data_IF_603282509477
#
_entry.id   IF_603282509477
#
_cell.length_a   1.000
_cell.length_b   1.000
_cell.length_c   1.000
_cell.angle_alpha   90.00
_cell.angle_beta   90.00
_cell.angle_gamma   90.00
#
_symmetry.space_group_name_H-M   'P 1'
#
loop_
_entity.id
_entity.type
_entity.pdbx_description
1 polymer ?
#
# COMPACT_ATOMS: atom_id res chain seq x y z
N UNK A 1 2.72 10.57 27.11
CA UNK A 1 3.93 10.73 26.98
C UNK A 1 5.40 9.64 27.57
N UNK A 2 6.07 9.10 26.82
CA UNK A 2 7.31 8.10 27.53
C UNK A 2 7.57 7.54 28.34
N UNK A 3 8.04 6.19 28.29
CA UNK A 3 8.91 5.45 28.53
C UNK A 3 10.12 5.28 27.78
N UNK A 4 11.70 5.88 27.82
CA UNK A 4 12.56 6.15 27.45
C UNK A 4 13.38 4.66 27.34
N UNK A 5 14.30 4.24 26.56
CA UNK A 5 15.28 3.36 26.63
C UNK A 5 15.41 2.42 27.27
N UNK A 6 15.88 1.11 26.43
CA UNK A 6 17.25 0.24 26.45
C UNK A 6 17.00 -0.73 25.68
N UNK A 7 17.71 -1.39 24.28
CA UNK A 7 18.21 -1.98 23.60
C UNK A 7 19.29 -1.74 23.08
N UNK A 8 20.69 -2.21 23.57
CA UNK A 8 21.61 -2.70 23.04
C UNK A 8 22.49 -3.10 24.33
N UNK A 9 22.86 -4.41 24.35
CA UNK A 9 24.44 -4.69 24.93
C UNK A 9 24.47 -6.05 23.95
N UNK A 10 25.29 -5.81 23.04
CA UNK A 10 26.23 -7.24 22.37
C UNK A 10 25.72 -9.27 22.75
N UNK A 11 25.99 -9.33 21.38
CA UNK A 11 26.75 -10.92 22.19
C UNK A 11 27.20 -11.20 20.72
N UNK A 12 28.34 -11.20 20.68
CA UNK A 12 29.32 -12.05 19.84
C UNK A 12 29.67 -13.02 19.68
N UNK A 13 29.83 -14.24 18.83
CA UNK A 13 30.40 -15.70 19.23
C UNK A 13 31.08 -16.13 17.92
N UNK A 14 32.07 -15.65 17.91
CA UNK A 14 33.21 -16.83 16.47
C UNK A 14 32.50 -18.15 15.61
N UNK A 15 32.38 -17.65 14.72
CA UNK A 15 32.66 -18.97 13.58
C UNK A 15 34.02 -19.83 14.05
N UNK A 16 33.71 -20.99 14.36
CA UNK A 16 34.88 -22.30 14.91
C UNK A 16 35.13 -22.85 13.66
N UNK A 17 36.23 -22.60 12.56
CA UNK A 17 36.76 -23.26 11.71
C UNK A 17 36.76 -24.95 12.09
N UNK A 18 36.30 -25.49 10.87
CA UNK A 18 35.86 -27.23 11.11
C UNK A 18 36.84 -27.85 10.13
N UNK A 19 38.67 -28.77 10.96
CA UNK A 19 39.28 -28.85 9.85
C UNK A 19 39.07 -30.44 10.28
N UNK A 20 38.93 -31.16 9.23
CA UNK A 20 38.69 -32.66 9.04
C UNK A 20 40.14 -32.68 8.78
N UNK A 21 40.98 -33.90 9.73
CA UNK A 21 41.61 -34.33 9.50
C UNK A 21 41.29 -35.96 8.89
N UNK A 22 41.58 -36.06 8.03
CA UNK A 22 41.94 -37.82 7.89
C UNK A 22 43.41 -38.25 7.95
N UNK A 23 42.83 -39.20 8.86
CA UNK A 23 44.62 -40.32 8.74
C UNK A 23 44.91 -41.09 7.71
N UNK A 24 45.72 -41.14 7.21
CA UNK A 24 47.10 -41.84 7.34
C UNK A 24 46.92 -43.21 7.42
N UNK A 25 47.33 -44.04 5.85
CA UNK A 25 47.80 -45.66 5.88
C UNK A 25 48.55 -45.25 4.68
N UNK A 26 50.10 -45.64 4.60
CA UNK A 26 50.53 -46.66 5.52
C UNK A 26 52.80 -47.15 4.97
N UNK A 27 53.26 -46.92 5.00
CA UNK A 27 54.49 -46.95 5.10
C UNK A 27 54.82 -47.85 3.27
N UNK A 28 55.60 -47.24 2.72
CA UNK A 28 56.85 -48.23 2.10
C UNK A 28 57.71 -47.12 1.95
N UNK A 29 58.96 -47.54 1.87
CA UNK A 29 60.50 -46.85 2.05
C UNK A 29 60.84 -47.07 0.33
N UNK A 30 61.69 -46.03 -0.52
CA UNK A 30 63.10 -46.26 -0.91
C UNK A 30 62.92 -47.35 -2.33
N UNK A 31 62.74 -47.19 -3.52
CA UNK A 31 63.82 -47.06 -4.26
C UNK A 31 63.44 -46.68 -5.88
N UNK A 32 64.07 -45.66 -6.57
CA UNK A 32 63.49 -45.15 -7.36
C UNK A 32 64.91 -45.15 -8.33
N UNK A 33 64.97 -46.60 -8.77
CA UNK A 33 66.22 -46.99 -9.51
C UNK A 33 66.65 -46.37 -10.81
N UNK A 34 68.04 -45.79 -11.22
CA UNK A 34 67.88 -44.68 -12.08
C UNK A 34 68.19 -45.31 -13.21
N UNK A 35 67.36 -45.82 -14.61
CA UNK A 35 66.62 -46.15 -15.42
C UNK A 35 67.35 -45.16 -16.36
N UNK A 36 68.63 -45.50 -17.04
CA UNK A 36 69.17 -44.89 -17.99
C UNK A 36 68.17 -45.72 -19.43
N UNK A 37 67.90 -44.98 -20.35
CA UNK A 37 67.53 -45.19 -21.81
C UNK A 37 67.64 -44.00 -22.52
N UNK A 38 68.32 -44.29 -24.16
CA UNK A 38 69.25 -43.36 -24.85
C UNK A 38 68.47 -41.89 -24.79
N UNK A 39 69.16 -40.86 -25.21
CA UNK A 39 68.19 -39.88 -26.15
C UNK A 39 67.85 -39.98 -27.39
N UNK A 40 66.66 -40.38 -28.00
CA UNK A 40 66.13 -39.24 -28.46
C UNK A 40 65.37 -37.72 -28.59
N UNK A 41 65.42 -37.12 -29.08
CA UNK A 41 65.21 -35.93 -29.16
C UNK A 41 63.34 -36.16 -29.74
N UNK A 42 62.73 -35.85 -28.89
CA UNK A 42 61.24 -34.85 -29.16
C UNK A 42 60.01 -34.78 -28.17
N UNK A 43 60.41 -33.26 -27.57
CA UNK A 43 59.09 -32.96 -27.00
C UNK A 43 59.52 -31.07 -27.46
N UNK A 44 58.85 -30.05 -27.13
CA UNK A 44 57.07 -29.99 -27.14
C UNK A 44 56.43 -29.60 -28.15
N UNK A 45 55.77 -29.98 -28.77
CA UNK A 45 55.03 -29.13 -29.92
C UNK A 45 53.74 -28.53 -29.82
N UNK A 46 52.67 -28.99 -28.88
CA UNK A 46 51.64 -28.90 -29.43
C UNK A 46 51.22 -27.49 -28.25
N UNK A 47 51.84 -27.62 -27.20
CA UNK A 47 51.80 -26.08 -26.23
C UNK A 47 52.11 -25.00 -27.15
N UNK A 48 53.14 -25.10 -27.72
CA UNK A 48 53.87 -24.02 -28.43
C UNK A 48 52.95 -23.36 -29.43
N UNK A 49 52.14 -24.46 -30.25
CA UNK A 49 51.41 -23.85 -31.23
C UNK A 49 50.49 -23.43 -30.82
N UNK A 50 49.49 -24.16 -29.55
CA UNK A 50 48.34 -23.21 -29.59
C UNK A 50 48.35 -22.17 -29.07
N UNK A 51 49.52 -21.86 -28.33
CA UNK A 51 50.02 -20.59 -27.68
C UNK A 51 49.87 -19.54 -28.76
N UNK A 52 51.05 -19.97 -29.96
CA UNK A 52 51.29 -19.27 -31.19
C UNK A 52 49.58 -19.01 -31.92
N UNK A 53 48.80 -19.73 -31.88
CA UNK A 53 47.69 -19.26 -32.49
C UNK A 53 46.43 -18.08 -31.54
N UNK A 54 46.59 -18.37 -30.27
CA UNK A 54 46.12 -17.54 -29.45
C UNK A 54 46.48 -15.76 -29.92
N UNK A 55 47.80 -15.75 -29.71
CA UNK A 55 48.98 -14.87 -30.27
C UNK A 55 48.46 -13.85 -31.15
N UNK A 56 48.49 -14.60 -32.30
CA UNK A 56 47.86 -14.47 -33.81
C UNK A 56 45.96 -14.14 -33.86
N UNK A 57 45.22 -14.98 -32.89
CA UNK A 57 43.91 -14.47 -33.13
C UNK A 57 44.01 -12.92 -32.16
N UNK A 58 44.67 -12.64 -30.85
CA UNK A 58 44.66 -11.62 -30.63
C UNK A 58 44.92 -9.72 -31.21
N UNK A 59 45.97 -10.41 -32.58
CA UNK A 59 45.97 -8.79 -33.19
C UNK A 59 45.16 -8.36 -33.89
N UNK A 60 44.77 -7.20 -34.52
CA UNK A 60 43.55 -6.24 -34.68
C UNK A 60 43.41 -6.43 -36.16
N UNK A 61 43.03 -7.58 -36.81
CA UNK A 61 42.14 -7.95 -37.91
C UNK A 61 41.24 -8.78 -37.82
N UNK A 62 40.33 -9.11 -38.54
CA UNK A 62 39.33 -10.16 -39.01
C UNK A 62 39.83 -11.06 -40.03
N UNK A 63 40.92 -11.15 -40.80
CA UNK A 63 41.23 -11.57 -41.64
C UNK A 63 42.63 -12.95 -41.04
N UNK A 64 43.00 -13.95 -41.57
CA UNK A 64 43.88 -15.00 -41.40
C UNK A 64 44.74 -13.97 -41.86
N UNK A 65 44.97 -13.56 -43.46
CA UNK A 65 45.55 -13.31 -43.97
C UNK A 65 46.37 -11.90 -43.96
N UNK A 66 45.30 -11.02 -43.09
CA UNK A 66 45.78 -9.84 -42.53
C UNK A 66 46.70 -9.88 -41.51
N UNK A 67 46.73 -11.44 -40.72
CA UNK A 67 47.07 -11.36 -39.24
C UNK A 67 48.46 -12.02 -39.75
N UNK A 68 48.61 -12.89 -40.96
CA UNK A 68 50.50 -13.17 -41.00
C UNK A 68 50.63 -12.01 -41.54
N UNK A 69 49.77 -11.18 -42.81
CA UNK A 69 50.86 -10.23 -43.38
C UNK A 69 50.76 -9.03 -42.51
N UNK A 70 50.30 -8.30 -41.14
CA UNK A 70 51.05 -7.51 -40.78
C UNK A 70 52.32 -7.76 -39.72
N UNK A 71 51.97 -9.37 -38.69
CA UNK A 71 53.45 -9.87 -38.37
C UNK A 71 54.46 -9.77 -39.41
N UNK A 72 54.38 -10.50 -40.71
CA UNK A 72 55.40 -10.23 -41.83
C UNK A 72 55.90 -9.01 -42.02
N UNK A 73 55.36 -8.49 -42.00
CA UNK A 73 55.40 -6.86 -42.67
C UNK A 73 55.63 -6.11 -41.81
N UNK A 74 55.84 -6.14 -39.99
CA UNK A 74 56.61 -5.91 -39.29
C UNK A 74 57.85 -6.75 -38.89
N UNK A 75 57.36 -7.81 -39.27
CA UNK A 75 58.97 -8.49 -39.13
C UNK A 75 60.06 -8.16 -39.75
N UNK A 76 59.96 -7.70 -40.89
CA UNK A 76 60.21 -7.53 -42.60
C UNK A 76 60.97 -5.64 -42.10
N UNK A 77 60.34 -5.31 -41.72
CA UNK A 77 60.18 -3.73 -41.44
C UNK A 77 61.64 -3.80 -41.03
N UNK A 78 61.52 -4.21 -39.05
CA UNK A 78 62.43 -4.49 -38.01
C UNK A 78 64.03 -5.09 -38.83
N UNK A 79 63.60 -6.61 -39.39
CA UNK A 79 64.87 -6.60 -40.09
C UNK A 79 65.58 -5.76 -41.18
N UNK A 80 64.69 -4.60 -42.02
CA UNK A 80 64.82 -4.30 -42.92
C UNK A 80 65.92 -2.77 -42.03
N UNK A 81 65.32 -2.10 -41.02
CA UNK A 81 65.38 -1.17 -40.22
C UNK A 81 66.78 -1.24 -39.82
N UNK A 82 67.36 -2.55 -38.70
CA UNK A 82 68.45 -3.27 -38.41
C UNK A 82 69.53 -3.36 -40.03
N UNK A 83 68.66 -3.98 -40.82
CA UNK A 83 69.95 -4.04 -42.09
C UNK A 83 70.09 -2.91 -42.53
N UNK A 84 69.80 -2.39 -42.72
CA UNK A 84 69.92 -0.65 -43.34
C UNK A 84 70.44 0.43 -42.26
N UNK A 85 71.01 0.01 -40.76
CA UNK A 85 71.38 1.09 -40.29
C UNK A 85 70.24 2.32 -39.78
N UNK A 86 69.31 2.55 -39.68
CA UNK A 86 68.20 3.49 -40.19
C UNK A 86 67.91 3.49 -38.25
N UNK A 87 68.08 2.42 -37.65
CA UNK A 87 68.21 2.56 -36.14
C UNK A 87 69.46 1.93 -35.57
N UNK A 88 70.22 3.13 -35.38
CA UNK A 88 71.60 3.08 -34.51
C UNK A 88 70.99 2.20 -32.97
N UNK A 89 71.94 1.08 -32.57
CA UNK A 89 71.91 0.82 -31.17
C UNK A 89 72.43 1.60 -30.59
N UNK A 90 72.20 3.00 -30.06
CA UNK A 90 72.30 3.85 -29.06
C UNK A 90 72.55 3.85 -27.42
N UNK A 91 73.55 4.75 -26.17
CA UNK A 91 72.78 4.64 -25.48
C UNK A 91 71.38 4.99 -25.20
N UNK A 92 70.54 6.05 -26.15
CA UNK A 92 69.09 6.10 -25.62
C UNK A 92 68.61 5.50 -26.41
N UNK A 93 69.16 4.34 -26.85
CA UNK A 93 68.15 2.89 -26.75
C UNK A 93 68.05 1.77 -25.72
N UNK A 94 69.04 2.29 -24.92
CA UNK A 94 68.77 1.70 -23.39
C UNK A 94 67.47 2.22 -22.28
N UNK A 95 67.48 3.45 -22.55
CA UNK A 95 66.62 4.40 -21.95
C UNK A 95 65.15 4.51 -22.58
N UNK A 96 65.48 4.43 -23.88
CA UNK A 96 63.60 3.65 -24.72
C UNK A 96 63.13 2.61 -23.91
N UNK A 97 63.85 1.42 -23.83
CA UNK A 97 63.42 0.33 -23.77
C UNK A 97 63.67 0.47 -22.00
N UNK A 98 63.89 0.72 -21.30
CA UNK A 98 63.54 1.30 -19.80
C UNK A 98 62.53 2.02 -19.78
N UNK A 99 62.26 2.34 -20.61
CA UNK A 99 60.61 3.86 -20.84
C UNK A 99 59.36 2.87 -21.06
N UNK A 100 59.85 2.09 -21.88
CA UNK A 100 58.58 1.58 -22.58
C UNK A 100 57.90 0.01 -21.16
N UNK A 101 59.38 -0.56 -20.58
CA UNK A 101 58.87 -1.31 -19.70
C UNK A 101 58.47 -0.41 -18.87
N UNK A 102 58.48 0.44 -18.17
CA UNK A 102 57.67 1.30 -16.83
C UNK A 102 56.51 1.58 -17.51
N UNK A 103 56.48 2.11 -18.69
CA UNK A 103 54.81 2.57 -19.10
C UNK A 103 53.86 1.14 -19.08
N UNK A 104 54.57 -0.04 -19.74
CA UNK A 104 54.17 -1.48 -20.17
C UNK A 104 53.59 -1.90 -18.55
N UNK A 105 54.68 -1.67 -17.01
CA UNK A 105 54.15 -2.42 -16.06
C UNK A 105 52.85 -1.30 -15.88
N UNK A 106 53.27 0.28 -16.07
CA UNK A 106 51.96 0.87 -15.29
C UNK A 106 50.81 0.96 -16.24
N UNK A 107 50.87 0.91 -17.43
CA UNK A 107 49.62 0.97 -17.96
C UNK A 107 48.99 -0.54 -17.61
N UNK A 108 49.50 -1.68 -17.03
CA UNK A 108 48.57 -3.05 -16.60
C UNK A 108 48.41 -2.74 -15.62
N UNK A 109 49.29 -2.06 -14.43
CA UNK A 109 48.52 -1.52 -13.02
C UNK A 109 47.07 -0.32 -13.02
N UNK A 110 47.41 0.52 -13.46
CA UNK A 110 46.30 1.36 -13.90
C UNK A 110 44.80 1.16 -14.31
N UNK A 111 45.53 0.41 -15.78
CA UNK A 111 44.27 0.22 -16.52
C UNK A 111 43.28 -0.22 -15.64
N UNK A 112 42.99 -1.58 -14.83
CA UNK A 112 41.49 -1.83 -14.28
C UNK A 112 40.90 -1.16 -13.33
N UNK A 113 41.54 0.05 -12.30
CA UNK A 113 41.12 0.78 -11.32
C UNK A 113 40.87 2.05 -11.89
N UNK A 114 41.23 2.20 -12.99
CA UNK A 114 40.62 3.40 -14.17
C UNK A 114 39.95 2.86 -14.94
N UNK A 115 39.54 2.07 -15.51
CA UNK A 115 38.03 1.44 -15.86
C UNK A 115 36.95 1.63 -15.46
N UNK A 116 37.39 0.68 -13.95
CA UNK A 116 36.12 0.83 -12.98
C UNK A 116 35.71 2.21 -12.20
N UNK A 117 36.81 2.99 -11.83
CA UNK A 117 36.20 4.62 -11.71
C UNK A 117 35.86 4.97 -12.75
N UNK A 118 35.83 4.83 -14.10
CA UNK A 118 34.93 5.53 -14.69
C UNK A 118 33.66 4.72 -15.15
N UNK A 119 33.32 3.52 -15.11
CA UNK A 119 32.22 3.12 -15.59
C UNK A 119 31.48 3.36 -14.21
N UNK A 120 32.02 3.41 -12.88
CA UNK A 120 31.26 3.72 -11.94
C UNK A 120 31.04 5.87 -11.57
N UNK A 121 31.67 6.57 -12.24
CA UNK A 121 31.31 7.32 -12.73
C UNK A 121 30.14 8.02 -13.58
N UNK A 122 30.19 7.01 -14.61
CA UNK A 122 29.48 7.20 -16.10
C UNK A 122 27.91 6.81 -15.10
N UNK A 123 27.78 5.63 -14.26
CA UNK A 123 26.69 5.33 -13.62
C UNK A 123 26.19 6.11 -12.85
N UNK A 124 26.67 6.78 -11.58
CA UNK A 124 26.55 8.37 -11.18
C UNK A 124 25.63 8.76 -11.96
N UNK A 125 26.45 9.62 -13.05
CA UNK A 125 26.00 10.70 -13.91
C UNK A 125 24.21 9.92 -14.69
N UNK A 126 24.55 9.07 -15.40
CA UNK A 126 23.48 8.15 -15.79
C UNK A 126 21.50 8.22 -14.66
N UNK A 127 22.55 7.95 -13.53
CA UNK A 127 21.25 7.57 -12.16
C UNK A 127 20.90 8.87 -11.87
N UNK A 128 21.50 9.87 -11.70
CA UNK A 128 21.27 11.17 -11.35
C UNK A 128 20.15 11.63 -12.66
N UNK A 129 20.74 11.39 -13.92
CA UNK A 129 19.88 12.39 -14.94
C UNK A 129 18.63 11.22 -14.91
N UNK A 130 18.16 9.96 -14.59
CA UNK A 130 17.65 9.28 -14.50
C UNK A 130 16.39 9.52 -13.24
N UNK A 131 17.05 9.76 -12.32
CA UNK A 131 16.39 9.77 -11.28
C UNK A 131 15.75 11.51 -10.82
N UNK A 132 16.21 12.67 -11.65
CA UNK A 132 15.89 13.58 -11.86
C UNK A 132 14.70 13.80 -13.06
N UNK A 133 14.89 12.38 -13.99
CA UNK A 133 13.54 12.64 -15.39
C UNK A 133 12.14 11.81 -14.39
N UNK A 134 12.80 10.92 -13.55
CA UNK A 134 11.44 10.19 -12.76
C UNK A 134 11.14 10.99 -11.75
N UNK A 135 11.54 11.83 -10.75
CA UNK A 135 10.94 12.46 -9.82
C UNK A 135 10.42 13.84 -10.80
N UNK A 136 10.87 14.61 -11.72
CA UNK A 136 10.27 15.75 -12.35
C UNK A 136 9.02 14.96 -13.09
N UNK A 137 9.05 13.96 -13.32
CA UNK A 137 8.00 13.43 -14.01
C UNK A 137 6.77 13.02 -12.53
N UNK A 138 6.85 12.65 -11.75
CA UNK A 138 5.91 12.46 -10.48
C UNK A 138 5.85 13.85 -9.98
N UNK A 139 7.08 14.94 -9.84
CA UNK A 139 6.17 15.87 -9.32
C UNK A 139 5.01 16.54 -10.55
N UNK A 140 5.26 16.63 -11.46
CA UNK A 140 4.32 16.83 -12.27
C UNK A 140 2.76 16.10 -12.42
N UNK A 141 3.35 15.02 -12.60
CA UNK A 141 2.16 14.26 -12.50
C UNK A 141 1.07 15.00 -11.00
N UNK A 142 1.63 14.84 -9.63
CA UNK A 142 1.07 15.31 -8.30
C UNK A 142 0.91 16.35 -8.71
N UNK A 143 1.30 17.58 -9.38
CA UNK A 143 0.87 18.45 -9.67
C UNK A 143 -0.51 18.77 -10.67
N UNK A 144 -0.69 17.95 -11.68
CA UNK A 144 -1.56 17.44 -12.14
C UNK A 144 -2.97 16.96 -11.79
N UNK A 145 -2.30 15.87 -10.61
CA UNK A 145 -3.57 15.35 -9.20
C UNK A 145 -4.30 16.28 -8.95
N UNK A 146 -3.14 17.28 -7.86
CA UNK A 146 -3.83 18.46 -7.36
C UNK A 146 -5.11 19.53 -8.22
N UNK A 147 -4.24 19.94 -9.13
CA UNK A 147 -4.92 20.64 -10.39
C UNK A 147 -6.42 20.02 -10.29
N UNK A 148 -6.52 18.27 -10.53
CA UNK A 148 -7.58 17.57 -10.84
C UNK A 148 -8.87 18.05 -9.80
N UNK A 149 -8.26 17.61 -8.62
CA UNK A 149 -8.92 17.88 -7.36
C UNK A 149 -9.58 18.73 -7.74
N UNK A 150 -8.77 20.05 -7.64
CA UNK A 150 -9.55 21.65 -8.13
C UNK A 150 -10.90 21.65 -8.67
N UNK A 151 -10.46 20.91 -9.87
CA UNK A 151 -11.78 21.03 -10.61
C UNK A 151 -13.26 20.24 -10.41
N UNK A 152 -12.72 19.33 -9.85
CA UNK A 152 -14.04 19.01 -8.55
C UNK A 152 -15.17 19.80 -7.59
N UNK A 153 -14.17 20.42 -6.94
CA UNK A 153 -14.72 21.48 -6.14
C UNK A 153 -15.82 22.44 -6.79
N UNK A 154 -16.07 22.69 -7.70
CA UNK A 154 -17.08 23.52 -8.31
C UNK A 154 -18.06 22.42 -8.32
N UNK A 155 -18.72 21.46 -9.04
CA UNK A 155 -19.74 20.55 -9.18
C UNK A 155 -20.10 20.92 -7.27
N UNK A 156 -19.16 20.35 -6.23
CA UNK A 156 -19.53 19.86 -4.96
C UNK A 156 -20.03 21.57 -4.55
N UNK A 157 -19.51 22.58 -4.86
CA UNK A 157 -20.20 23.86 -4.19
C UNK A 157 -21.45 24.11 -4.65
N UNK A 158 -21.90 23.55 -5.95
CA UNK A 158 -22.79 24.02 -6.22
C UNK A 158 -24.02 22.98 -5.52
N UNK A 159 -23.90 21.79 -5.30
CA UNK A 159 -24.44 21.01 -4.76
C UNK A 159 -24.90 21.49 -3.00
N UNK A 160 -23.76 22.32 -2.34
CA UNK A 160 -23.86 22.48 -1.51
C UNK A 160 -24.72 24.05 -1.50
N UNK A 161 -24.53 24.78 -2.34
CA UNK A 161 -25.77 25.57 -2.63
C UNK A 161 -27.61 24.69 -2.77
N UNK A 162 -27.31 24.19 -3.58
CA UNK A 162 -28.47 23.74 -3.98
C UNK A 162 -29.40 23.08 -2.75
N UNK A 163 -28.65 21.87 -2.08
CA UNK A 163 -28.80 21.36 -0.63
C UNK A 163 -29.16 22.67 0.15
N UNK A 164 -28.32 24.15 0.54
CA UNK A 164 -29.16 24.97 1.23
C UNK A 164 -30.23 25.55 0.56
N UNK A 165 -30.44 25.60 -0.42
CA UNK A 165 -31.83 26.30 -0.68
C UNK A 165 -33.11 25.25 -1.06
N UNK A 166 -32.96 23.72 -0.91
CA UNK A 166 -33.79 22.73 -0.60
C UNK A 166 -34.27 22.79 0.89
N UNK A 167 -32.80 22.77 1.98
CA UNK A 167 -33.09 22.91 3.02
C UNK A 167 -34.40 24.19 3.52
N UNK A 168 -33.82 25.10 3.30
CA UNK A 168 -35.03 26.81 3.06
C UNK A 168 -36.56 26.01 2.31
N UNK A 169 -36.42 25.55 1.63
CA UNK A 169 -37.72 25.16 1.16
C UNK A 169 -38.19 24.28 2.12
N UNK A 170 -37.73 23.09 2.28
CA UNK A 170 -38.63 22.29 2.96
C UNK A 170 -38.58 22.76 4.55
N UNK A 171 -37.79 23.30 5.40
CA UNK A 171 -38.05 24.15 6.64
C UNK A 171 -39.12 25.15 6.62
N UNK A 172 -39.40 25.54 5.04
CA UNK A 172 -40.64 26.87 5.07
C UNK A 172 -41.73 25.54 4.94
N UNK A 173 -42.27 24.77 4.36
CA UNK A 173 -43.13 23.71 4.09
C UNK A 173 -43.00 23.24 5.66
N UNK A 174 -42.24 22.83 6.38
CA UNK A 174 -42.64 22.38 7.63
C UNK A 174 -42.89 23.34 8.58
N UNK A 175 -42.72 24.43 8.56
CA UNK A 175 -43.13 25.54 9.13
C UNK A 175 -44.92 25.70 8.93
N UNK A 176 -45.23 26.11 8.10
CA UNK A 176 -46.24 25.93 6.95
C UNK A 176 -47.28 24.90 7.77
N UNK A 177 -47.11 23.46 7.68
CA UNK A 177 -47.66 22.00 7.71
C UNK A 177 -47.84 22.12 9.50
N UNK A 178 -46.49 22.77 10.59
CA UNK A 178 -46.87 23.11 11.62
C UNK A 178 -47.83 24.14 12.11
N UNK A 179 -48.33 24.91 11.58
CA UNK A 179 -49.07 26.05 11.88
C UNK A 179 -50.51 25.64 11.33
N UNK A 180 -50.33 25.07 10.26
CA UNK A 180 -51.90 24.33 10.46
C UNK A 180 -52.47 23.34 10.97
N UNK A 181 -51.20 22.24 11.85
CA UNK A 181 -51.24 21.34 12.33
C UNK A 181 -52.15 22.11 14.36
N UNK A 182 -50.80 23.05 14.20
CA UNK A 182 -51.51 23.88 15.37
C UNK A 182 -52.61 24.41 15.58
N UNK A 183 -53.37 25.39 14.64
CA UNK A 183 -54.65 25.85 14.62
C UNK A 183 -55.51 24.47 14.83
N UNK A 184 -55.60 23.42 14.23
CA UNK A 184 -56.20 22.35 13.66
C UNK A 184 -56.62 21.49 15.17
N UNK A 185 -55.55 21.37 15.75
CA UNK A 185 -55.13 21.02 17.40
C UNK A 185 -56.10 22.07 18.45
N UNK A 186 -55.57 23.51 18.26
CA UNK A 186 -56.58 23.99 19.32
C UNK A 186 -58.17 24.29 18.57
N UNK A 187 -58.26 24.35 17.43
CA UNK A 187 -60.03 23.91 17.19
C UNK A 187 -60.23 22.90 17.64
N UNK A 188 -59.34 21.49 17.89
CA UNK A 188 -59.99 20.53 18.20
C UNK A 188 -60.31 20.60 19.88
N UNK A 189 -59.56 20.68 20.44
CA UNK A 189 -59.36 21.31 21.75
C UNK A 189 -60.56 22.28 22.39
N UNK A 190 -61.21 22.99 21.57
CA UNK A 190 -61.33 24.12 21.86
C UNK A 190 -63.43 22.96 21.65
N UNK A 191 -63.16 22.31 20.64
CA UNK A 191 -64.85 21.39 20.17
C UNK A 191 -64.66 20.06 21.46
N UNK A 192 -63.95 19.90 21.55
CA UNK A 192 -63.44 18.73 22.90
C UNK A 192 -63.93 19.35 24.29
N UNK A 193 -63.56 20.34 24.16
CA UNK A 193 -63.95 21.37 25.55
C UNK A 193 -65.81 21.40 25.79
N UNK A 194 -66.22 21.90 24.37
CA UNK A 194 -67.71 21.77 24.45
C UNK A 194 -68.45 20.48 24.32
N UNK A 195 -67.79 19.04 23.86
CA UNK A 195 -68.47 17.89 24.04
C UNK A 195 -68.30 17.72 25.56
N UNK A 196 -67.41 17.96 25.78
CA UNK A 196 -67.21 17.65 27.68
C UNK A 196 -68.16 18.42 28.07
N UNK A 197 -68.26 19.74 28.56
CA UNK A 197 -69.36 20.05 28.71
C UNK A 197 -71.07 20.59 28.49
N UNK A 198 -71.26 19.46 27.42
CA UNK A 198 -72.32 19.12 26.89
C UNK A 198 -72.59 17.63 27.55
N UNK A 199 -71.58 16.76 27.82
CA UNK A 199 -71.83 15.62 28.36
C UNK A 199 -72.29 15.65 30.11
N UNK A 200 -71.09 16.95 30.25
CA UNK A 200 -71.38 17.44 32.33
C UNK A 200 -72.65 17.85 32.46
N UNK A 201 -73.62 18.48 31.45
CA UNK A 201 -74.65 18.79 31.20
C UNK A 201 -75.72 18.18 31.49
N UNK A 202 -75.92 17.14 30.48
CA UNK A 202 -76.68 15.77 30.20
C UNK A 202 -76.44 15.23 31.74
N UNK A 203 -75.45 14.84 31.77
CA UNK A 203 -75.27 13.93 33.44
C UNK A 203 -75.82 14.73 34.36
N UNK A 204 -75.57 16.25 34.48
CA UNK A 204 -76.55 16.66 35.91
C UNK A 204 -77.52 16.58 35.79
N UNK A 205 -78.17 16.88 34.02
CA UNK A 205 -79.67 16.78 34.12
C UNK A 205 -80.39 15.76 34.21
N UNK A 206 -79.41 14.62 34.21
CA UNK A 206 -79.61 13.12 34.34
C UNK A 206 -80.09 12.90 35.80
N UNK A 207 -78.78 13.24 36.42
CA UNK A 207 -79.00 13.31 38.19
C UNK A 207 -80.04 14.24 38.43
N UNK A 208 -80.19 15.30 38.29
CA UNK A 208 -81.50 15.66 38.74
C UNK A 208 -83.00 15.08 38.56
N UNK A 209 -83.29 14.88 37.18
CA UNK A 209 -83.88 14.37 37.06
C UNK A 209 -84.75 13.18 37.99
N UNK A 210 -83.34 11.99 37.68
CA UNK A 210 -83.29 10.94 38.87
C UNK A 210 -83.74 11.29 40.43
N UNK A 211 -83.19 12.47 40.73
CA UNK A 211 -83.34 12.89 42.04
C UNK A 211 -84.61 12.97 42.34
N UNK A 212 -85.54 14.07 41.32
CA UNK A 212 -86.51 14.22 41.44
C UNK A 212 -87.71 13.28 41.38
N UNK A 213 -87.59 12.48 40.58
CA UNK A 213 -88.19 10.96 40.45
C UNK A 213 -88.11 10.24 41.43
N UNK A 214 -86.96 9.85 42.22
CA UNK A 214 -86.49 9.05 43.42
C UNK A 214 -87.25 9.68 44.76
N UNK A 215 -87.38 11.53 44.28
CA UNK A 215 -88.46 12.42 45.65
C UNK A 215 -89.70 11.80 45.49
N UNK A 216 -90.45 12.19 44.12
CA UNK A 216 -91.32 11.99 44.21
C UNK A 216 -91.79 10.56 44.37
N UNK A 217 -90.92 9.28 43.93
CA UNK A 217 -91.55 7.77 43.97
C UNK A 217 -91.59 7.94 45.86
N UNK A 218 -90.81 8.18 46.89
CA UNK A 218 -90.57 8.59 48.02
C UNK A 218 -91.80 9.04 48.70
N UNK A 219 -92.16 10.02 48.26
CA UNK A 219 -93.56 11.19 48.91
C UNK A 219 -94.86 10.51 48.35
N UNK A 220 -94.93 9.73 46.86
CA UNK A 220 -95.55 8.44 46.76
C UNK A 220 -96.19 7.87 47.47
N UNK A 221 -95.08 7.04 47.91
CA UNK A 221 -94.81 5.76 48.60
C UNK A 221 -95.62 6.32 50.22
N UNK A 222 -95.33 7.01 51.20
CA UNK A 222 -95.87 8.01 51.96
C UNK A 222 -97.66 8.23 52.09
N UNK A 223 -98.53 7.96 50.59
CA UNK A 223 -99.56 7.99 50.71
C UNK A 223 -100.62 7.17 51.04
N UNK A 224 -101.26 6.99 52.09
CA UNK A 224 -101.88 5.64 52.34
C UNK A 224 -102.95 4.88 51.69
N UNK A 225 -103.12 5.63 50.10
CA UNK A 225 -104.09 5.07 49.46
C UNK A 225 -103.22 4.04 48.84
N UNK A 226 -102.52 4.30 48.02
CA UNK A 226 -100.70 3.59 47.65
C UNK A 226 -100.62 2.55 48.60
N UNK A 227 -100.07 2.98 49.58
CA UNK A 227 -99.91 1.56 50.90
C UNK A 227 -100.85 0.52 51.03
N UNK A 228 -102.47 0.62 51.09
CA UNK A 228 -103.49 -0.26 50.56
C UNK A 228 -103.82 -0.98 49.46
N UNK A 229 -103.55 0.14 48.67
CA UNK A 229 -103.47 -0.54 46.97
C UNK A 229 -102.30 -1.87 46.87
N UNK A 230 -100.99 -0.94 47.11
CA UNK A 230 -99.75 -2.22 47.24
C UNK A 230 -99.89 -3.23 48.27
N UNK A 231 -100.45 -3.01 49.30
CA UNK A 231 -100.55 -4.18 50.59
C UNK A 231 -101.83 -4.92 49.50
N UNK A 232 -102.85 -4.93 49.04
CA UNK A 232 -104.04 -5.64 48.45
C UNK A 232 -102.96 -6.48 47.33
N UNK A 233 -102.19 -5.65 46.54
CA UNK A 233 -101.74 -6.29 45.31
C UNK A 233 -100.66 -7.65 46.01
N UNK A 234 -99.97 -7.10 46.73
CA UNK A 234 -99.57 -8.16 47.61
C UNK A 234 -99.69 -8.89 48.01
N UNK A 235 -100.61 -8.92 48.60
CA UNK A 235 -101.61 -10.06 49.25
C UNK A 235 -102.19 -11.37 47.99
N UNK A 236 -102.74 -10.24 47.16
CA UNK A 236 -103.12 -10.98 45.74
C UNK A 236 -102.04 -11.99 45.03
N UNK A 237 -100.73 -11.14 45.42
CA UNK A 237 -99.68 -11.76 44.83
C UNK A 237 -99.07 -13.18 45.44
N UNK A 238 -99.51 -13.19 47.01
CA UNK A 238 -98.88 -14.31 47.61
C UNK A 238 -99.77 -15.02 47.58
N UNK A 239 -101.45 -15.02 47.42
CA UNK A 239 -102.36 -15.79 47.19
C UNK A 239 -102.07 -16.18 46.04
N UNK A 240 -101.51 -15.68 45.02
CA UNK A 240 -101.20 -16.41 43.83
C UNK A 240 -100.34 -17.45 43.64
N UNK A 241 -98.99 -17.11 44.91
CA UNK A 241 -97.85 -17.90 44.47
C UNK A 241 -98.80 -19.08 45.81
N UNK A 242 -99.08 -19.03 46.51
CA UNK A 242 -99.79 -20.03 47.48
C UNK A 242 -100.69 -20.85 46.90
N UNK A 243 -101.46 -20.74 46.19
CA UNK A 243 -102.23 -21.35 45.06
C UNK A 243 -101.64 -22.30 43.80
N UNK A 244 -100.32 -21.84 43.40
CA UNK A 244 -99.98 -23.50 42.89
C UNK A 244 -99.14 -23.87 44.12
#
# INVERSE_FOLDING_TARGET
MSSYLAKSVLRASRSANTYKLSAINGARFLSSEKQTTPKTSEAPADEHHAKALSFIDSLPSNDIVSKTGLLTIGATAATWLVSKEIYVINEESLVLASFAFVISYIYKTIREPYSEWADARLKDITQILTDARTEHKTQVQHRIEEASQLSDIVPITKDLFAMSKEIAETQAKAFELKQRVAVAAEVKSVLDSWVRYENSLREREQRELAAKVIANIEASLKDPKLQNQILKEAIQEVQRLTKN
#
